data_IF_756413830275
#
_entry.id   IF_756413830275
#
_cell.length_a   1.000
_cell.length_b   1.000
_cell.length_c   1.000
_cell.angle_alpha   90.00
_cell.angle_beta   90.00
_cell.angle_gamma   90.00
#
_symmetry.space_group_name_H-M   'P 1'
#
loop_
_entity.id
_entity.type
_entity.pdbx_description
1 polymer ?
#
# COMPACT_ATOMS: atom_id res chain seq x y z
N UNK A 1 6.42 11.13 -36.57
CA UNK A 1 7.05 11.29 -35.59
C UNK A 1 6.56 12.77 -34.68
N UNK A 2 5.24 12.64 -34.73
CA UNK A 2 4.45 13.50 -33.64
C UNK A 2 4.16 12.92 -32.64
N UNK A 3 4.06 11.29 -32.06
CA UNK A 3 4.37 10.88 -30.77
C UNK A 3 5.66 11.13 -30.30
N UNK A 4 6.54 10.97 -30.47
CA UNK A 4 7.83 10.81 -30.01
C UNK A 4 8.60 12.19 -29.56
N UNK A 5 7.71 13.60 -30.27
CA UNK A 5 8.01 14.79 -29.59
C UNK A 5 6.61 15.08 -28.42
N UNK A 6 5.84 14.52 -28.35
CA UNK A 6 4.98 14.25 -27.16
C UNK A 6 5.29 13.33 -25.79
N UNK A 7 6.19 12.26 -26.16
CA UNK A 7 6.64 11.45 -25.12
C UNK A 7 7.71 12.50 -24.47
N UNK A 8 8.95 13.05 -25.32
CA UNK A 8 9.90 14.20 -25.24
C UNK A 8 8.70 15.22 -24.76
N UNK A 9 7.93 15.78 -24.99
CA UNK A 9 7.25 16.96 -23.90
C UNK A 9 6.48 16.30 -22.57
N UNK A 10 6.26 15.37 -22.14
CA UNK A 10 5.89 14.32 -20.77
C UNK A 10 7.23 14.44 -20.18
N UNK A 11 8.02 13.76 -20.97
CA UNK A 11 9.26 13.46 -20.18
C UNK A 11 9.88 14.69 -19.46
N UNK A 12 9.77 15.94 -20.53
CA UNK A 12 10.67 17.25 -19.36
C UNK A 12 9.52 17.92 -18.44
N UNK A 13 8.08 17.62 -18.64
CA UNK A 13 6.96 17.73 -17.42
C UNK A 13 7.25 17.17 -16.56
N UNK A 14 7.50 15.83 -16.66
CA UNK A 14 7.78 14.73 -15.32
C UNK A 14 9.05 15.43 -14.68
N UNK A 15 9.94 16.24 -15.42
CA UNK A 15 11.26 16.62 -14.56
C UNK A 15 11.09 17.84 -13.96
N UNK A 16 9.54 18.56 -13.84
CA UNK A 16 8.93 19.78 -13.25
C UNK A 16 8.31 19.40 -11.84
N UNK A 17 7.85 18.28 -12.04
CA UNK A 17 7.08 17.44 -11.37
C UNK A 17 8.60 16.93 -9.60
N UNK A 18 8.07 18.34 -8.68
CA UNK A 18 8.85 17.22 -7.40
C UNK A 18 8.67 16.13 -6.86
N UNK A 19 9.48 15.32 -7.19
CA UNK A 19 9.25 13.71 -6.82
C UNK A 19 10.01 13.42 -5.18
N UNK A 20 8.96 13.25 -4.69
CA UNK A 20 9.21 12.88 -3.33
C UNK A 20 10.73 12.01 -3.31
N UNK A 21 11.58 12.48 -2.11
CA UNK A 21 12.84 11.80 -1.97
C UNK A 21 12.47 10.74 -1.47
N UNK A 22 14.02 9.72 -1.82
CA UNK A 22 13.57 8.72 -1.96
C UNK A 22 13.48 8.18 -0.35
N UNK A 23 13.80 8.89 1.13
CA UNK A 23 13.74 9.32 1.92
C UNK A 23 12.38 9.14 2.41
N UNK A 24 11.55 9.88 1.92
CA UNK A 24 9.83 9.99 2.08
C UNK A 24 9.29 8.84 1.61
N UNK A 25 9.43 8.72 0.16
CA UNK A 25 8.36 6.99 0.06
C UNK A 25 8.96 5.77 0.61
N UNK A 26 10.34 5.83 1.38
CA UNK A 26 10.54 4.63 2.35
C UNK A 26 9.36 5.04 3.33
N UNK A 27 9.60 6.12 4.15
CA UNK A 27 8.84 6.46 5.18
C UNK A 27 7.49 6.00 5.31
N UNK A 28 6.59 6.58 4.26
CA UNK A 28 5.45 6.39 3.40
C UNK A 28 5.17 4.36 3.46
N UNK A 29 6.38 4.20 2.50
CA UNK A 29 5.58 2.37 2.51
C UNK A 29 6.45 1.70 3.95
N UNK A 30 6.96 1.98 4.43
CA UNK A 30 7.31 1.66 6.30
C UNK A 30 5.63 1.49 6.81
N UNK A 31 5.26 3.14 6.73
CA UNK A 31 3.93 3.42 7.68
C UNK A 31 2.90 2.39 6.69
N UNK A 32 3.00 1.97 5.63
CA UNK A 32 2.00 1.31 5.11
C UNK A 32 1.62 0.19 5.25
N UNK A 33 3.12 -0.90 5.36
CA UNK A 33 3.37 -1.92 5.50
C UNK A 33 3.16 -2.36 7.16
N UNK A 34 3.36 -1.35 7.94
CA UNK A 34 3.41 -1.47 9.39
C UNK A 34 1.68 -1.36 9.34
N UNK A 35 0.79 -0.70 8.58
CA UNK A 35 -0.51 -0.61 9.18
C UNK A 35 -1.10 -1.88 8.35
N UNK A 36 -0.53 -2.63 7.41
CA UNK A 36 -1.23 -3.93 7.03
C UNK A 36 -0.74 -4.95 7.83
N UNK A 37 0.47 -5.00 8.02
CA UNK A 37 0.92 -6.48 9.46
C UNK A 37 -0.31 -5.81 10.52
N UNK A 38 -0.08 -4.91 11.07
CA UNK A 38 -1.29 -4.85 12.05
C UNK A 38 -2.84 -5.49 12.17
N UNK A 39 -3.31 -5.29 10.78
CA UNK A 39 -4.59 -5.62 10.38
C UNK A 39 -4.65 -6.75 10.23
N UNK A 40 -3.59 -7.43 9.61
CA UNK A 40 -3.47 -9.13 9.19
C UNK A 40 -3.32 -9.90 10.55
N UNK A 41 -2.59 -9.38 11.22
CA UNK A 41 -2.31 -9.86 12.96
C UNK A 41 -4.11 -9.38 13.53
N UNK A 42 -4.42 -8.51 13.43
CA UNK A 42 -6.32 -8.34 13.77
C UNK A 42 -7.01 -9.49 13.27
N UNK A 43 -7.01 -9.04 11.63
CA UNK A 43 -8.16 -10.07 11.06
C UNK A 43 -7.77 -11.75 11.71
N UNK A 44 -6.30 -12.22 11.72
CA UNK A 44 -6.07 -13.54 11.78
C UNK A 44 -6.69 -14.04 13.21
N UNK A 45 -6.35 -12.98 14.56
CA UNK A 45 -7.29 -12.95 15.76
C UNK A 45 -8.42 -13.45 15.51
N UNK A 46 -9.43 -12.51 15.02
CA UNK A 46 -10.84 -12.12 14.77
C UNK A 46 -11.33 -13.42 13.98
N UNK A 47 -10.61 -14.15 13.19
CA UNK A 47 -10.97 -15.46 12.42
C UNK A 47 -11.08 -16.22 13.59
N UNK A 48 -9.99 -16.66 14.11
CA UNK A 48 -9.20 -17.28 15.41
C UNK A 48 -10.74 -17.37 16.08
N UNK A 49 -10.85 -16.56 16.49
CA UNK A 49 -11.64 -16.10 17.84
C UNK A 49 -13.01 -16.38 17.60
N UNK A 50 -13.62 -15.57 16.19
CA UNK A 50 -14.49 -16.24 16.26
C UNK A 50 -15.25 -17.98 15.83
N UNK A 51 -13.99 -18.57 15.31
CA UNK A 51 -14.24 -19.58 14.65
C UNK A 51 -14.50 -20.82 15.85
N UNK A 52 -13.64 -20.39 17.05
CA UNK A 52 -13.87 -20.75 18.44
C UNK A 52 -14.95 -20.29 18.83
N UNK A 53 -15.26 -19.52 18.98
CA UNK A 53 -16.79 -19.04 19.62
C UNK A 53 -18.01 -19.60 19.53
N UNK A 54 -17.82 -19.50 17.58
CA UNK A 54 -19.00 -20.53 16.69
C UNK A 54 -19.09 -22.09 17.27
N UNK A 55 -17.60 -22.23 17.05
CA UNK A 55 -17.79 -23.65 17.85
C UNK A 55 -18.24 -24.25 19.16
N UNK A 56 -18.24 -23.10 20.12
CA UNK A 56 -18.28 -23.01 21.35
C UNK A 56 -19.75 -23.38 21.48
N UNK A 57 -20.57 -22.48 20.46
CA UNK A 57 -22.41 -22.39 20.51
C UNK A 57 -22.82 -23.60 19.76
N UNK A 58 -22.06 -24.01 18.47
CA UNK A 58 -23.11 -24.61 17.44
C UNK A 58 -22.63 -26.09 17.94
N UNK A 59 -21.40 -26.78 18.21
CA UNK A 59 -21.79 -27.98 19.24
C UNK A 59 -21.89 -27.53 20.66
#
# INVERSE_FOLDING_TARGET
>A
MRIMKFFKDVGKEMKKVSWPKGKELTRYTITVISTVIFFVIFFALLDTGISQLIRLIVE
#
